data_IF_069466759603
#
_entry.id   IF_069466759603
#
_cell.length_a   1.000
_cell.length_b   1.000
_cell.length_c   1.000
_cell.angle_alpha   90.00
_cell.angle_beta   90.00
_cell.angle_gamma   90.00
#
_symmetry.space_group_name_H-M   'P 1'
#
loop_
_entity.id
_entity.type
_entity.pdbx_description
1 polymer ?
#
# COMPACT_ATOMS: atom_id res chain seq x y z
N UNK A 1 8.29 -61.72 -9.62
CA UNK A 1 8.51 -59.68 -8.62
C UNK A 1 9.99 -59.96 -8.92
N UNK A 2 10.55 -58.68 -8.99
CA UNK A 2 11.47 -58.12 -9.71
C UNK A 2 11.83 -57.04 -7.76
N UNK A 3 12.99 -57.40 -7.08
CA UNK A 3 13.43 -56.78 -6.29
C UNK A 3 14.49 -55.70 -6.62
N UNK A 4 14.44 -54.33 -6.57
CA UNK A 4 15.25 -53.22 -6.67
C UNK A 4 16.46 -52.42 -5.44
N UNK A 5 17.25 -53.14 -5.58
CA UNK A 5 18.52 -52.93 -4.56
C UNK A 5 18.53 -50.91 -4.42
N UNK A 6 18.75 -49.81 -3.69
CA UNK A 6 18.71 -49.09 -3.66
C UNK A 6 19.80 -48.78 -3.84
N UNK A 7 20.86 -48.19 -4.15
CA UNK A 7 22.05 -47.92 -3.83
C UNK A 7 22.34 -46.48 -3.50
N UNK A 8 23.34 -46.30 -2.31
CA UNK A 8 23.03 -44.99 -1.83
C UNK A 8 24.54 -44.38 -2.18
N UNK A 9 24.80 -43.44 -3.05
CA UNK A 9 26.05 -42.87 -3.19
C UNK A 9 26.21 -41.81 -2.39
N UNK A 10 27.25 -41.96 -1.65
CA UNK A 10 27.38 -40.57 -1.34
C UNK A 10 28.04 -39.49 -1.94
N UNK A 11 27.51 -37.97 -1.92
CA UNK A 11 28.24 -36.96 -2.21
C UNK A 11 28.66 -36.28 -1.45
N UNK A 12 29.78 -35.75 -1.64
CA UNK A 12 30.59 -35.07 -0.88
C UNK A 12 30.51 -33.06 -0.80
N UNK A 13 29.62 -33.27 0.16
CA UNK A 13 29.36 -31.39 0.30
C UNK A 13 30.64 -30.51 0.67
N UNK A 14 31.10 -30.05 -0.53
CA UNK A 14 32.28 -29.04 0.01
C UNK A 14 31.85 -27.60 0.48
N UNK A 15 32.02 -27.82 1.88
CA UNK A 15 31.45 -26.11 2.42
C UNK A 15 32.55 -25.90 2.08
N UNK A 16 32.26 -24.34 1.51
CA UNK A 16 33.07 -23.23 1.12
C UNK A 16 32.38 -21.88 2.04
N UNK A 17 33.24 -22.00 2.85
CA UNK A 17 32.77 -21.01 4.31
C UNK A 17 33.40 -19.53 3.46
N UNK A 18 31.88 -18.99 3.31
CA UNK A 18 32.23 -17.73 3.00
C UNK A 18 31.88 -17.03 4.19
N UNK A 19 32.71 -16.15 4.37
CA UNK A 19 32.59 -15.26 5.74
C UNK A 19 31.61 -14.24 5.39
N UNK A 20 31.14 -14.34 6.83
CA UNK A 20 29.96 -13.53 7.46
C UNK A 20 30.38 -12.30 7.01
N UNK A 21 30.24 -11.64 6.05
CA UNK A 21 30.08 -10.30 6.11
C UNK A 21 29.18 -9.53 6.98
N UNK A 22 28.82 -8.89 8.20
CA UNK A 22 28.32 -8.59 8.90
C UNK A 22 27.25 -7.29 8.56
N UNK A 23 26.02 -7.84 7.92
CA UNK A 23 24.67 -7.43 7.84
C UNK A 23 24.20 -6.42 8.60
N UNK A 24 24.64 -5.86 10.07
CA UNK A 24 24.01 -5.52 10.82
C UNK A 24 24.10 -3.87 10.98
N UNK A 25 25.26 -3.94 9.93
CA UNK A 25 25.55 -1.81 9.69
C UNK A 25 24.53 -1.26 8.98
N UNK A 26 23.64 -1.89 8.30
CA UNK A 26 22.61 -1.41 7.51
C UNK A 26 21.17 -1.32 8.11
N UNK A 27 20.54 -1.95 8.86
CA UNK A 27 20.03 -1.83 9.43
C UNK A 27 19.67 -0.79 10.65
N UNK A 28 20.87 -0.71 10.80
CA UNK A 28 20.98 0.69 11.80
C UNK A 28 21.07 2.30 11.80
N UNK A 29 20.93 1.99 10.42
CA UNK A 29 21.05 4.05 10.33
C UNK A 29 19.50 4.59 9.44
N UNK A 30 18.26 3.90 9.66
CA UNK A 30 17.07 4.58 9.79
C UNK A 30 16.19 4.45 10.97
N UNK A 31 16.69 3.67 12.08
CA UNK A 31 16.01 3.66 12.76
C UNK A 31 15.95 4.26 13.79
N UNK A 32 16.60 5.77 13.98
CA UNK A 32 16.89 6.60 14.34
C UNK A 32 16.16 8.00 14.34
N UNK A 33 15.84 8.15 12.91
CA UNK A 33 14.81 8.34 11.71
C UNK A 33 13.50 7.85 12.21
N UNK A 34 13.33 7.00 11.95
CA UNK A 34 11.74 6.44 12.44
C UNK A 34 11.28 6.81 13.68
N UNK A 35 12.35 6.42 14.84
CA UNK A 35 11.51 6.57 16.47
C UNK A 35 11.58 7.85 16.31
N UNK A 36 12.24 9.25 16.15
CA UNK A 36 12.23 10.23 15.86
C UNK A 36 11.05 10.94 14.93
N UNK A 37 10.55 10.24 13.80
CA UNK A 37 9.26 10.64 12.71
C UNK A 37 8.16 10.21 13.67
N UNK A 38 7.90 8.49 14.36
CA UNK A 38 7.22 8.25 15.30
C UNK A 38 6.45 9.34 16.83
N UNK A 39 7.49 9.72 16.79
CA UNK A 39 7.55 10.67 18.35
C UNK A 39 6.84 11.60 18.32
N UNK A 40 7.45 12.42 16.49
CA UNK A 40 6.67 13.49 16.46
C UNK A 40 5.12 13.38 15.80
N UNK A 41 4.52 12.36 15.34
CA UNK A 41 3.52 11.76 15.04
C UNK A 41 2.74 11.69 15.73
N UNK A 42 2.86 11.06 17.19
CA UNK A 42 2.48 11.08 18.20
C UNK A 42 2.12 12.27 19.01
N UNK A 43 3.10 13.16 18.85
CA UNK A 43 2.45 14.23 19.95
C UNK A 43 1.78 15.56 18.51
N UNK A 44 1.04 14.95 17.59
CA UNK A 44 0.67 15.64 16.63
C UNK A 44 -1.13 15.16 17.05
N UNK A 45 -1.96 16.00 16.68
CA UNK A 45 -3.45 15.55 16.49
C UNK A 45 -3.02 14.42 15.14
N UNK A 46 -4.12 13.62 15.80
CA UNK A 46 -4.00 12.54 14.65
C UNK A 46 -5.20 12.64 13.70
N UNK A 47 -4.87 11.87 12.49
CA UNK A 47 -5.54 12.09 11.26
C UNK A 47 -5.34 10.74 10.62
N UNK A 48 -5.88 10.57 9.71
CA UNK A 48 -6.54 9.02 8.95
C UNK A 48 -4.80 8.88 8.30
N UNK A 49 -4.31 9.56 7.94
CA UNK A 49 -2.76 9.66 7.28
C UNK A 49 -1.72 9.41 8.76
N UNK A 50 -1.76 10.15 9.71
CA UNK A 50 -0.73 10.01 10.97
C UNK A 50 -0.98 8.29 11.53
N UNK A 51 -2.32 8.15 11.58
CA UNK A 51 -3.11 6.70 11.98
C UNK A 51 -2.32 5.37 10.92
N UNK A 52 -2.38 5.85 9.60
CA UNK A 52 -1.95 4.65 9.11
C UNK A 52 -0.72 4.54 9.02
N UNK A 53 -0.01 5.53 9.03
CA UNK A 53 1.59 5.55 9.00
C UNK A 53 2.51 5.11 10.21
N UNK A 54 1.81 5.31 11.81
CA UNK A 54 2.00 4.96 12.94
C UNK A 54 1.54 3.50 12.79
N UNK A 55 0.44 2.80 12.59
CA UNK A 55 0.11 1.63 12.36
C UNK A 55 1.11 1.00 11.50
N UNK A 56 1.82 1.49 10.47
CA UNK A 56 2.59 0.96 9.43
C UNK A 56 3.79 0.67 10.49
N UNK A 57 4.23 1.52 11.08
CA UNK A 57 5.45 1.57 12.46
C UNK A 57 4.90 -0.14 13.27
N UNK A 58 3.85 -0.29 13.46
CA UNK A 58 3.63 -1.29 14.49
C UNK A 58 2.94 -0.85 15.21
N UNK A 59 3.15 0.37 15.71
CA UNK A 59 2.26 1.37 17.09
C UNK A 59 1.12 0.55 17.13
N UNK A 60 1.29 0.71 18.75
CA UNK A 60 -0.39 0.42 19.62
C UNK A 60 -0.86 1.61 20.24
N UNK A 61 -1.91 1.01 20.54
CA UNK A 61 -2.90 2.51 21.51
C UNK A 61 -3.42 3.72 20.79
N UNK A 62 -2.97 3.49 18.81
CA UNK A 62 -3.39 4.78 18.23
C UNK A 62 -4.59 5.80 18.42
N UNK A 63 -5.18 6.60 18.69
CA UNK A 63 -6.50 6.82 18.85
C UNK A 63 -7.14 7.07 17.26
N UNK A 64 -7.86 6.43 17.33
CA UNK A 64 -9.06 6.32 15.93
C UNK A 64 -10.46 6.66 16.29
N UNK A 65 -10.69 7.48 17.43
CA UNK A 65 -11.90 8.43 17.08
C UNK A 65 -12.35 9.15 15.95
N UNK A 66 -11.21 10.18 15.74
CA UNK A 66 -11.67 10.88 14.55
C UNK A 66 -11.85 10.02 13.36
N UNK A 67 -11.68 8.64 13.10
CA UNK A 67 -12.28 7.57 12.08
C UNK A 67 -13.84 6.94 12.49
N UNK A 68 -14.39 7.28 13.60
CA UNK A 68 -15.76 7.21 13.90
C UNK A 68 -17.17 7.47 13.12
N UNK A 69 -16.67 8.61 12.58
CA UNK A 69 -17.45 9.27 11.14
C UNK A 69 -16.61 10.16 10.63
N UNK A 70 -17.18 10.22 9.00
CA UNK A 70 -16.44 11.39 8.26
C UNK A 70 -17.46 12.41 8.41
N UNK A 71 -17.04 13.84 8.83
CA UNK A 71 -17.88 14.99 8.21
C UNK A 71 -18.68 14.90 6.98
N UNK A 72 -19.45 15.37 7.59
CA UNK A 72 -20.37 15.84 6.63
C UNK A 72 -20.47 16.77 4.97
N UNK A 73 -19.42 17.63 5.43
CA UNK A 73 -18.70 18.13 4.51
C UNK A 73 -17.77 17.85 3.74
N UNK A 74 -17.11 16.39 4.05
CA UNK A 74 -15.81 16.32 4.17
C UNK A 74 -16.39 15.00 3.06
N UNK A 75 -17.56 14.51 3.28
CA UNK A 75 -17.82 13.28 2.17
C UNK A 75 -17.18 13.36 0.81
N UNK A 76 -16.27 11.97 0.61
CA UNK A 76 -15.94 12.15 -0.84
C UNK A 76 -15.23 10.53 -1.12
N UNK A 77 -15.01 10.09 -2.29
CA UNK A 77 -14.44 9.02 -2.63
C UNK A 77 -12.89 8.93 -2.19
N UNK A 78 -11.84 10.06 -1.53
CA UNK A 78 -10.98 10.42 -1.06
C UNK A 78 -10.96 10.11 0.62
N UNK A 79 -11.95 10.90 1.28
CA UNK A 79 -12.32 10.42 2.66
C UNK A 79 -12.56 8.72 2.90
N UNK A 80 -13.68 8.62 2.00
CA UNK A 80 -13.78 6.74 1.97
C UNK A 80 -12.51 6.33 2.06
N UNK A 81 -11.87 6.56 1.21
CA UNK A 81 -10.89 5.51 0.71
C UNK A 81 -9.40 5.39 1.42
N UNK A 82 -9.36 7.05 2.38
CA UNK A 82 -8.21 7.07 3.38
C UNK A 82 -9.03 6.55 4.71
N UNK A 83 -10.01 6.29 4.95
CA UNK A 83 -10.32 6.16 6.17
C UNK A 83 -10.16 4.78 5.92
N UNK A 84 -10.68 3.98 5.32
CA UNK A 84 -10.45 2.31 5.04
C UNK A 84 -8.57 1.95 4.93
N UNK A 85 -7.59 3.11 4.44
CA UNK A 85 -6.92 2.73 4.16
C UNK A 85 -6.41 2.91 5.60
N UNK A 86 -6.51 4.04 6.36
CA UNK A 86 -6.21 4.02 7.92
C UNK A 86 -6.75 2.83 8.92
N UNK A 87 -7.86 2.32 8.53
CA UNK A 87 -8.05 1.02 9.63
C UNK A 87 -8.13 -0.17 9.22
N UNK A 88 -8.00 -0.44 8.09
CA UNK A 88 -7.25 -1.35 7.76
C UNK A 88 -5.57 -1.68 8.11
N UNK A 89 -4.87 -0.31 7.79
CA UNK A 89 -3.19 -0.42 8.29
C UNK A 89 -3.39 -0.66 10.07
N UNK A 90 -4.53 -0.46 10.58
CA UNK A 90 -4.83 -0.29 12.28
C UNK A 90 -5.72 -1.67 12.35
N UNK A 91 -5.49 -2.26 11.34
CA UNK A 91 -6.45 -3.76 11.98
C UNK A 91 -7.82 -3.95 12.29
N UNK A 92 -8.32 -2.54 11.77
CA UNK A 92 -10.34 -2.65 11.97
C UNK A 92 -10.50 -2.89 10.24
N UNK A 93 -12.04 -2.99 10.98
CA UNK A 93 -12.72 -3.66 9.44
C UNK A 93 -13.42 -2.13 9.43
N UNK A 94 -13.61 -1.74 8.02
CA UNK A 94 -13.87 -0.31 7.64
C UNK A 94 -15.64 -0.23 7.41
N UNK A 95 -16.13 -1.77 7.18
CA UNK A 95 -17.23 -1.87 7.11
C UNK A 95 -18.57 -1.65 8.36
N UNK A 96 -17.74 -2.05 9.71
CA UNK A 96 -18.03 -1.83 10.76
C UNK A 96 -17.90 -1.22 12.14
N UNK A 97 -16.74 -0.53 12.02
CA UNK A 97 -15.53 0.36 13.03
C UNK A 97 -16.69 1.79 13.23
N UNK A 98 -16.41 2.53 12.35
CA UNK A 98 -17.37 4.17 11.81
C UNK A 98 -18.61 3.75 12.32
N UNK A 99 -19.89 4.90 12.42
CA UNK A 99 -20.97 5.29 12.12
C UNK A 99 -21.66 4.79 10.58
N UNK A 100 -21.11 4.28 10.10
CA UNK A 100 -20.96 4.25 8.17
C UNK A 100 -20.53 3.19 7.74
N UNK A 101 -20.88 2.16 6.99
CA UNK A 101 -20.10 1.18 6.35
C UNK A 101 -19.31 1.80 4.97
N UNK A 102 -18.09 2.29 5.25
CA UNK A 102 -16.97 2.86 4.44
C UNK A 102 -17.00 2.44 2.99
N UNK A 103 -16.91 1.18 3.38
CA UNK A 103 -16.56 0.19 1.78
C UNK A 103 -17.78 0.27 0.87
N UNK A 104 -19.06 0.21 1.68
CA UNK A 104 -20.31 0.44 0.87
C UNK A 104 -20.25 1.52 0.28
N UNK A 105 -19.71 2.66 0.83
CA UNK A 105 -20.15 4.16 0.69
C UNK A 105 -18.96 4.74 -0.07
N UNK A 106 -18.18 4.53 -0.28
CA UNK A 106 -17.00 4.16 -1.44
C UNK A 106 -17.43 3.65 -2.62
N UNK A 107 -18.15 2.33 -2.73
CA UNK A 107 -18.95 1.85 -4.01
C UNK A 107 -20.16 2.59 -4.77
N UNK A 108 -20.35 3.25 -3.91
CA UNK A 108 -21.77 4.10 -4.16
C UNK A 108 -21.16 5.50 -5.14
N UNK A 109 -20.08 5.87 -4.93
CA UNK A 109 -19.29 6.86 -5.67
C UNK A 109 -18.62 6.42 -7.37
N UNK A 110 -19.36 4.65 -7.80
CA UNK A 110 -19.19 4.30 -8.68
C UNK A 110 -20.14 4.54 -9.77
N UNK A 111 -19.58 4.62 -10.97
CA UNK A 111 -20.50 5.48 -12.17
C UNK A 111 -19.60 5.84 -13.74
N UNK A 112 -20.33 5.59 -14.66
CA UNK A 112 -19.33 6.01 -15.69
C UNK A 112 -18.54 5.11 -16.15
N UNK A 113 -17.80 4.14 -15.44
CA UNK A 113 -17.05 3.90 -14.94
C UNK A 113 -15.76 3.95 -14.41
N UNK A 114 -16.23 4.84 -13.77
CA UNK A 114 -15.25 5.77 -12.94
C UNK A 114 -15.32 5.96 -10.80
N UNK A 115 -14.84 6.18 -10.01
CA UNK A 115 -14.98 6.86 -9.20
C UNK A 115 -15.36 8.10 -8.98
N UNK A 116 -16.53 8.75 -8.32
CA UNK A 116 -16.50 10.41 -7.89
C UNK A 116 -16.63 11.02 -9.56
N UNK A 117 -15.53 11.81 -9.56
CA UNK A 117 -16.09 13.21 -10.49
C UNK A 117 -15.03 12.59 -11.71
N UNK A 118 -15.75 12.63 -12.73
CA UNK A 118 -15.27 12.66 -14.20
C UNK A 118 -14.60 13.37 -14.80
N UNK A 119 -13.98 14.51 -13.95
CA UNK A 119 -12.45 15.16 -14.12
C UNK A 119 -11.98 14.54 -13.80
N UNK A 120 -11.90 13.72 -12.67
CA UNK A 120 -10.51 13.94 -11.71
C UNK A 120 -10.30 12.00 -11.79
N UNK A 121 -8.88 11.40 -12.02
CA UNK A 121 -7.95 10.72 -11.66
C UNK A 121 -7.77 10.24 -10.26
N UNK A 122 -7.31 11.34 -9.17
CA UNK A 122 -7.13 10.71 -7.83
C UNK A 122 -8.47 10.09 -7.33
N UNK A 123 -9.18 10.60 -7.49
CA UNK A 123 -10.37 9.45 -6.79
C UNK A 123 -10.79 7.89 -7.15
N UNK A 124 -10.38 7.92 -8.85
CA UNK A 124 -9.99 6.72 -8.92
C UNK A 124 -8.92 5.95 -8.35
N UNK A 125 -8.42 6.30 -8.33
CA UNK A 125 -6.72 5.64 -8.12
C UNK A 125 -6.59 5.27 -5.93
N UNK A 126 -6.96 6.25 -5.60
CA UNK A 126 -7.39 6.18 -3.99
C UNK A 126 -8.71 4.83 -3.80
N UNK A 127 -9.41 4.74 -4.76
CA UNK A 127 -10.77 3.76 -4.40
C UNK A 127 -10.23 2.67 -4.80
N UNK A 128 -9.40 2.58 -5.81
CA UNK A 128 -8.19 1.33 -6.30
C UNK A 128 -7.46 1.11 -5.21
N UNK A 129 -6.79 1.65 -4.42
CA UNK A 129 -5.77 1.08 -3.12
C UNK A 129 -6.59 0.84 -2.32
N UNK A 130 -7.96 1.90 -1.95
CA UNK A 130 -8.85 1.68 -0.94
C UNK A 130 -9.65 -0.14 -0.42
N UNK A 131 -9.91 -0.80 -1.88
CA UNK A 131 -10.08 -1.86 -2.33
C UNK A 131 -9.05 -2.89 -2.76
N UNK A 132 -8.22 -2.86 -2.71
CA UNK A 132 -7.12 -3.85 -2.90
C UNK A 132 -6.75 -3.99 -1.56
N UNK A 133 -6.79 -3.01 -0.39
CA UNK A 133 -6.39 -3.27 0.53
C UNK A 133 -7.24 -4.52 1.42
N UNK A 134 -8.40 -4.19 1.07
CA UNK A 134 -9.60 -5.47 1.50
C UNK A 134 -10.00 -6.51 0.91
N UNK A 135 -8.92 -6.94 -0.42
CA UNK A 135 -8.73 -8.05 -0.73
C UNK A 135 -10.10 -7.92 -2.50
N UNK A 136 -10.42 -6.77 -2.26
CA UNK A 136 -11.52 -6.53 -3.14
C UNK A 136 -10.67 -5.89 -4.55
N UNK A 137 -9.43 -6.32 -5.15
CA UNK A 137 -8.84 -5.38 -6.42
C UNK A 137 -9.68 -6.30 -7.81
N UNK A 138 -10.53 -7.68 -7.60
CA UNK A 138 -10.70 -8.55 -8.56
C UNK A 138 -12.07 -8.04 -8.81
N UNK A 139 -12.58 -6.73 -8.29
CA UNK A 139 -14.40 -6.26 -8.57
C UNK A 139 -13.89 -6.00 -9.98
N UNK A 140 -15.37 -5.84 -10.83
CA UNK A 140 -15.55 -5.17 -11.89
C UNK A 140 -15.51 -3.76 -12.12
N UNK A 141 -15.95 -2.76 -10.86
CA UNK A 141 -15.65 -1.55 -10.91
C UNK A 141 -14.40 -0.98 -10.82
N UNK A 142 -13.35 -1.91 -9.84
CA UNK A 142 -12.26 -1.87 -9.86
C UNK A 142 -11.03 -1.89 -11.58
N UNK A 143 -11.81 -2.91 -11.64
CA UNK A 143 -11.02 -3.43 -13.34
C UNK A 143 -11.25 -2.28 -14.39
N UNK A 144 -12.59 -1.56 -14.21
CA UNK A 144 -13.04 -0.56 -15.38
C UNK A 144 -12.51 0.71 -14.74
N UNK A 145 -12.24 1.18 -13.31
CA UNK A 145 -11.69 2.38 -12.80
C UNK A 145 -10.08 2.27 -13.24
N UNK A 146 -9.36 0.93 -12.82
CA UNK A 146 -7.95 0.44 -13.75
C UNK A 146 -7.69 1.23 -15.22
N UNK A 147 -8.76 0.67 -15.84
CA UNK A 147 -8.82 0.81 -16.99
C UNK A 147 -9.09 2.16 -17.58
N UNK A 148 -10.09 2.90 -16.78
CA UNK A 148 -9.97 4.67 -16.87
C UNK A 148 -8.71 5.20 -16.92
N UNK A 149 -7.75 5.22 -15.80
CA UNK A 149 -6.57 5.22 -15.25
C UNK A 149 -5.82 5.02 -16.04
N UNK A 150 -5.43 3.85 -17.11
CA UNK A 150 -4.64 3.54 -18.06
C UNK A 150 -4.72 4.34 -19.40
N UNK A 151 -6.24 4.81 -19.78
CA UNK A 151 -6.72 5.53 -21.02
C UNK A 151 -6.41 7.08 -21.08
N UNK A 152 -6.31 7.65 -19.35
CA UNK A 152 -5.99 8.90 -19.63
C UNK A 152 -4.25 8.89 -19.01
N UNK A 153 -3.46 8.24 -19.39
CA UNK A 153 -2.22 8.70 -19.25
C UNK A 153 -1.97 9.58 -20.11
N UNK A 154 -0.73 10.35 -19.66
CA UNK A 154 -0.48 11.73 -20.71
C UNK A 154 0.73 11.30 -21.31
N UNK A 155 0.95 11.90 -22.59
CA UNK A 155 1.88 11.56 -23.51
C UNK A 155 3.19 11.43 -23.06
N UNK A 156 3.46 12.44 -22.07
CA UNK A 156 4.92 12.17 -21.03
C UNK A 156 5.10 11.02 -19.95
N UNK A 157 4.21 10.23 -20.34
CA UNK A 157 4.44 8.95 -19.38
C UNK A 157 3.48 9.09 -17.78
N UNK A 158 2.80 10.51 -17.14
CA UNK A 158 2.86 10.50 -15.81
C UNK A 158 1.04 10.72 -15.72
N UNK A 159 0.53 10.70 -14.89
CA UNK A 159 -0.72 11.27 -14.72
C UNK A 159 -0.71 12.03 -13.74
N UNK A 160 -2.06 13.20 -13.66
CA UNK A 160 -1.69 13.95 -12.92
C UNK A 160 -3.34 13.94 -11.94
N UNK A 161 -3.73 15.21 -10.69
CA UNK A 161 -4.93 15.04 -10.06
C UNK A 161 -6.29 14.63 -10.61
N UNK A 162 -5.97 15.04 -12.03
CA UNK A 162 -7.00 15.35 -12.80
C UNK A 162 -6.53 14.66 -14.23
N UNK A 163 -7.82 15.13 -15.50
CA UNK A 163 -7.17 14.71 -16.71
C UNK A 163 -6.24 16.02 -17.20
N UNK A 164 -5.97 16.71 -16.63
CA UNK A 164 -4.82 17.85 -17.10
C UNK A 164 -2.94 17.15 -16.57
N UNK A 165 -2.00 18.24 -16.97
CA UNK A 165 -0.93 17.80 -16.74
C UNK A 165 -0.13 16.83 -15.45
N UNK A 166 0.60 16.14 -15.65
CA UNK A 166 1.33 15.08 -14.94
C UNK A 166 2.04 16.07 -13.83
N UNK A 167 1.83 15.09 -12.65
CA UNK A 167 2.98 15.79 -11.72
C UNK A 167 3.51 14.25 -10.72
N UNK A 168 4.35 14.72 -10.21
CA UNK A 168 5.27 13.40 -9.02
C UNK A 168 4.52 12.52 -8.53
N UNK A 169 3.42 12.96 -7.53
CA UNK A 169 2.81 12.37 -6.49
C UNK A 169 1.76 11.62 -7.10
N UNK A 170 1.09 12.55 -8.05
CA UNK A 170 -0.55 11.30 -8.39
C UNK A 170 0.16 10.42 -9.73
N UNK A 171 1.32 10.92 -10.18
CA UNK A 171 1.70 9.53 -11.31
C UNK A 171 2.24 8.80 -9.99
N UNK A 172 3.11 8.69 -9.05
CA UNK A 172 3.01 7.54 -7.76
C UNK A 172 2.50 7.05 -7.26
N UNK A 173 0.99 7.71 -6.98
CA UNK A 173 0.14 7.33 -6.20
C UNK A 173 -0.59 6.05 -7.45
N UNK A 174 -0.85 6.70 -9.06
CA UNK A 174 -1.14 6.01 -9.94
C UNK A 174 -0.32 4.67 -9.89
N UNK A 175 0.61 4.60 -10.14
CA UNK A 175 1.76 3.23 -10.04
C UNK A 175 1.33 2.57 -9.27
N UNK A 176 1.11 2.66 -7.45
CA UNK A 176 0.72 2.01 -6.79
C UNK A 176 -0.30 1.79 -7.03
N UNK A 177 -1.61 2.04 -7.50
CA UNK A 177 -3.05 2.09 -7.24
C UNK A 177 -3.37 0.89 -8.72
N UNK A 178 -2.15 0.58 -10.43
CA UNK A 178 -2.08 0.16 -10.83
C UNK A 178 -1.61 -1.28 -10.72
N UNK A 179 -0.37 -1.63 -9.58
CA UNK A 179 -0.23 -2.55 -9.46
C UNK A 179 -0.59 -3.63 -8.32
N UNK A 180 -1.34 -2.87 -7.64
CA UNK A 180 -2.62 -3.28 -6.93
C UNK A 180 -3.63 -3.77 -7.78
N UNK A 181 -4.24 -3.05 -8.71
CA UNK A 181 -5.61 -3.66 -9.40
C UNK A 181 -4.86 -4.54 -10.48
N UNK A 182 -3.71 -5.28 -10.34
CA UNK A 182 -2.89 -6.46 -10.69
C UNK A 182 -2.13 -5.69 -12.37
N UNK A 183 -2.15 -4.71 -12.99
CA UNK A 183 -1.04 -4.66 -13.81
C UNK A 183 0.01 -4.62 -13.81
N UNK A 184 0.97 -5.50 -14.64
CA UNK A 184 2.30 -5.85 -14.72
C UNK A 184 2.99 -4.97 -14.61
N UNK A 185 4.42 -4.96 -13.26
CA UNK A 185 5.62 -3.80 -13.31
C UNK A 185 6.07 -3.74 -14.97
N UNK A 186 5.77 -4.23 -15.84
CA UNK A 186 6.69 -4.31 -16.73
C UNK A 186 6.20 -3.86 -18.08
N UNK A 187 4.98 -3.56 -17.44
CA UNK A 187 3.77 -2.94 -18.75
C UNK A 187 4.23 -1.61 -19.35
N UNK A 188 4.13 -1.28 -20.64
CA UNK A 188 4.16 -0.13 -21.00
C UNK A 188 3.67 0.97 -20.19
N UNK A 189 2.82 1.11 -19.48
CA UNK A 189 2.24 2.40 -18.83
C UNK A 189 2.81 2.06 -17.68
N UNK A 190 3.19 1.57 -16.65
CA UNK A 190 4.28 1.37 -16.00
C UNK A 190 5.55 1.84 -15.97
N UNK A 191 6.52 1.50 -16.95
CA UNK A 191 7.47 1.55 -17.36
C UNK A 191 7.75 3.02 -17.80
N UNK A 192 6.55 3.85 -18.65
CA UNK A 192 6.61 5.29 -19.47
C UNK A 192 6.29 6.26 -18.05
N UNK A 193 5.71 5.78 -16.68
CA UNK A 193 5.59 6.26 -15.73
C UNK A 193 7.06 6.67 -15.00
N UNK A 194 7.42 5.23 -14.53
CA UNK A 194 8.70 5.76 -14.16
C UNK A 194 9.91 6.23 -14.93
N UNK A 195 9.87 6.09 -16.16
CA UNK A 195 10.64 7.24 -17.03
C UNK A 195 9.98 8.67 -16.85
N UNK A 196 8.99 8.61 -16.47
CA UNK A 196 8.40 10.26 -16.04
C UNK A 196 9.03 10.53 -14.95
N UNK A 197 9.03 9.81 -13.94
CA UNK A 197 9.43 10.04 -12.21
C UNK A 197 11.01 10.23 -12.48
N UNK A 198 11.69 9.30 -13.28
CA UNK A 198 13.28 9.69 -13.21
C UNK A 198 13.62 11.28 -13.99
N UNK A 199 12.80 11.53 -15.32
CA UNK A 199 13.01 12.65 -15.92
C UNK A 199 12.56 14.14 -14.45
N UNK A 200 12.14 13.71 -13.37
CA UNK A 200 12.05 14.96 -12.52
C UNK A 200 12.90 14.76 -11.27
N UNK A 201 14.01 13.74 -11.38
CA UNK A 201 15.03 13.58 -9.97
C UNK A 201 15.58 14.80 -10.52
N UNK A 202 15.90 15.17 -9.29
CA UNK A 202 16.73 16.94 -9.03
C UNK A 202 18.21 16.17 -8.19
N UNK A 203 19.25 16.71 -8.95
CA UNK A 203 20.54 16.87 -8.55
C UNK A 203 20.96 16.34 -6.82
N UNK A 204 20.05 16.55 -6.45
CA UNK A 204 20.27 16.60 -4.78
C UNK A 204 19.28 15.17 -4.41
N UNK A 205 19.06 14.28 -5.26
CA UNK A 205 18.34 13.01 -5.20
C UNK A 205 16.91 13.05 -5.28
N UNK A 206 16.52 14.31 -4.64
CA UNK A 206 14.90 14.44 -4.66
C UNK A 206 13.71 15.06 -5.69
N UNK A 207 12.65 14.69 -5.24
CA UNK A 207 11.65 14.78 -5.68
C UNK A 207 10.40 16.19 -5.91
N UNK A 208 10.58 16.90 -6.85
CA UNK A 208 9.51 17.94 -7.01
C UNK A 208 8.19 17.60 -7.94
N UNK A 209 7.03 18.47 -6.81
CA UNK A 209 6.04 18.27 -7.56
C UNK A 209 6.04 18.38 -8.94
N UNK A 210 5.96 19.20 -9.62
CA UNK A 210 6.46 19.45 -10.93
C UNK A 210 7.76 19.54 -11.03
N UNK A 211 8.15 19.71 -12.85
CA UNK A 211 9.42 19.50 -13.36
C UNK A 211 10.06 21.17 -13.00
N UNK A 212 11.39 21.35 -13.03
CA UNK A 212 11.94 22.26 -12.51
C UNK A 212 11.47 23.32 -11.40
N UNK A 213 10.75 22.18 -9.99
CA UNK A 213 10.62 23.14 -9.15
C UNK A 213 11.47 22.36 -8.08
N UNK A 214 11.12 23.02 -6.71
CA UNK A 214 11.86 22.57 -4.92
C UNK A 214 11.66 21.34 -5.24
N UNK A 215 12.54 20.32 -5.09
CA UNK A 215 12.14 19.02 -4.17
C UNK A 215 11.54 18.90 -3.03
N UNK A 216 10.64 18.07 -2.52
CA UNK A 216 9.74 18.09 -1.17
C UNK A 216 9.56 16.67 -0.87
N UNK A 217 9.18 16.94 0.92
CA UNK A 217 9.18 15.75 1.35
C UNK A 217 7.63 14.88 1.30
N UNK A 218 7.22 15.51 0.26
CA UNK A 218 5.61 15.13 0.13
C UNK A 218 5.84 13.91 -0.94
N UNK A 219 6.66 14.32 -2.10
CA UNK A 219 7.03 14.01 -3.71
C UNK A 219 8.19 13.18 -3.44
N UNK A 220 9.31 13.58 -2.33
CA UNK A 220 9.61 12.19 -2.22
C UNK A 220 8.86 10.89 -1.40
N UNK A 221 7.95 11.10 -0.56
CA UNK A 221 7.79 10.19 0.42
C UNK A 221 6.87 9.31 -0.70
N UNK A 222 5.95 10.07 -1.54
CA UNK A 222 5.32 8.99 -2.98
C UNK A 222 6.20 8.62 -3.65
N UNK A 223 6.73 8.88 -4.64
CA UNK A 223 7.53 8.49 -5.23
C UNK A 223 8.64 7.28 -4.75
N UNK A 224 9.33 7.22 -3.40
CA UNK A 224 9.80 6.00 -2.49
C UNK A 224 9.30 5.00 -2.54
N UNK A 225 7.71 5.57 -1.71
CA UNK A 225 6.23 4.09 -1.71
C UNK A 225 6.45 3.62 -2.95
N UNK A 226 6.08 4.26 -4.04
CA UNK A 226 5.99 3.90 -5.18
C UNK A 226 7.31 2.92 -5.93
N UNK A 227 8.11 3.45 -5.69
CA UNK A 227 9.22 2.31 -5.67
C UNK A 227 9.91 1.46 -5.01
N UNK A 228 9.49 0.87 -3.74
CA UNK A 228 9.11 -0.38 -2.90
C UNK A 228 7.89 -0.98 -3.75
N UNK A 229 6.99 -0.59 -3.77
CA UNK A 229 5.90 -1.22 -4.25
C UNK A 229 6.14 -1.68 -5.83
N UNK A 230 6.95 -1.55 -6.45
CA UNK A 230 7.92 -2.23 -7.94
C UNK A 230 8.90 -3.22 -7.44
N UNK A 231 8.90 -3.09 -6.22
CA UNK A 231 10.10 -4.08 -5.87
C UNK A 231 11.49 -3.53 -5.88
N UNK A 232 11.93 -2.37 -6.31
CA UNK A 232 12.94 -1.59 -6.65
C UNK A 232 13.72 -1.13 -5.36
N UNK A 233 14.74 -0.69 -5.40
CA UNK A 233 15.74 -0.20 -4.06
C UNK A 233 15.96 1.43 -4.42
N UNK A 234 15.57 2.26 -3.38
CA UNK A 234 15.94 3.75 -3.89
C UNK A 234 17.01 4.35 -3.85
N UNK A 235 17.53 3.35 -3.10
CA UNK A 235 19.58 3.56 -2.66
C UNK A 235 19.94 3.46 -3.88
N UNK A 236 19.78 2.40 -4.71
CA UNK A 236 20.92 2.05 -6.31
C UNK A 236 21.05 3.24 -7.05
N UNK A 237 22.02 2.74 -7.90
CA UNK A 237 22.76 3.24 -9.34
C UNK A 237 21.20 3.38 -9.91
N UNK A 238 19.91 3.12 -10.23
CA UNK A 238 18.95 2.92 -10.99
C UNK A 238 18.32 4.37 -10.57
N UNK A 239 18.16 4.82 -9.15
CA UNK A 239 17.26 5.97 -8.37
C UNK A 239 18.41 7.16 -8.22
N UNK A 240 19.75 7.05 -8.53
CA UNK A 240 20.74 7.84 -7.62
C UNK A 240 20.91 9.05 -8.96
N UNK A 241 20.86 10.30 -8.64
CA UNK A 241 21.43 11.43 -9.85
C UNK A 241 22.64 12.23 -8.61
N UNK A 242 23.28 12.34 -9.58
CA UNK A 242 25.06 12.96 -9.19
C UNK A 242 25.20 12.59 -7.79
N UNK A 243 25.41 11.23 -7.17
CA UNK A 243 25.41 10.86 -6.15
C UNK A 243 24.68 10.55 -5.30
N UNK A 244 22.84 11.31 -5.18
CA UNK A 244 22.12 11.17 -4.15
C UNK A 244 20.91 10.89 -4.63
N UNK A 245 20.50 9.69 -3.80
CA UNK A 245 19.11 9.03 -4.04
C UNK A 245 18.11 9.78 -2.83
N UNK A 246 17.00 9.38 -3.74
CA UNK A 246 15.86 10.26 -3.32
C UNK A 246 15.71 9.79 -0.62
N UNK A 247 15.99 9.34 -0.70
CA UNK A 247 15.69 8.68 0.58
C UNK A 247 16.93 9.72 1.63
N UNK A 248 18.23 9.54 1.24
CA UNK A 248 18.76 11.33 1.27
C UNK A 248 18.49 12.42 1.58
N UNK A 249 17.56 12.77 0.34
CA UNK A 249 17.10 13.97 0.22
C UNK A 249 15.88 14.35 1.69
N UNK A 250 15.11 12.67 1.07
CA UNK A 250 13.72 12.89 2.36
C UNK A 250 14.49 12.95 4.06
N UNK A 251 15.75 12.26 3.54
CA UNK A 251 16.03 12.48 5.31
C UNK A 251 17.14 13.57 6.06
N UNK A 252 17.32 14.39 4.96
CA UNK A 252 17.26 15.78 4.62
C UNK A 252 16.66 16.72 5.44
N UNK A 253 15.43 16.66 5.02
CA UNK A 253 14.50 17.10 5.48
C UNK A 253 14.04 16.91 7.46
N UNK A 254 14.33 15.96 7.51
CA UNK A 254 14.05 15.55 9.10
C UNK A 254 14.73 16.91 10.11
N UNK A 255 13.65 17.49 11.09
CA UNK A 255 14.31 18.16 11.99
C UNK A 255 14.35 17.62 13.70
N UNK A 256 14.79 18.53 13.78
CA UNK A 256 15.30 17.50 15.39
C UNK A 256 13.89 17.16 16.55
N UNK A 257 12.67 17.58 15.96
CA UNK A 257 11.95 17.16 16.45
C UNK A 257 11.07 15.88 15.84
N UNK A 258 12.11 15.45 15.07
CA UNK A 258 11.66 14.21 14.69
C UNK A 258 10.17 14.62 12.92
N UNK A 259 9.67 15.77 13.37
CA UNK A 259 9.09 15.92 11.96
C UNK A 259 9.89 15.97 10.54
N UNK A 260 8.95 16.10 9.80
CA UNK A 260 9.70 16.54 8.40
C UNK A 260 9.55 17.82 8.21
N UNK A 261 9.79 18.79 7.61
CA UNK A 261 9.96 19.94 6.41
C UNK A 261 9.26 19.73 5.39
N UNK A 262 8.67 20.37 4.51
CA UNK A 262 7.71 20.09 3.62
C UNK A 262 9.20 20.18 2.47
N UNK A 263 9.97 21.64 2.49
CA UNK A 263 10.82 22.26 1.51
C UNK A 263 12.41 22.70 2.03
N UNK A 264 11.84 22.93 3.01
CA UNK A 264 13.36 23.85 3.98
C UNK A 264 12.69 24.03 5.26
N UNK A 265 14.11 24.47 6.17
CA UNK A 265 13.97 24.30 7.37
C UNK A 265 13.51 25.67 7.70
N UNK A 266 12.33 25.53 8.40
CA UNK A 266 11.29 26.55 9.03
C UNK A 266 10.37 26.66 8.40
N UNK A 267 9.54 25.88 6.94
CA UNK A 267 8.69 25.86 6.58
C UNK A 267 7.56 25.06 7.63
N UNK A 268 6.42 24.52 6.96
CA UNK A 268 5.57 23.59 7.68
C UNK A 268 5.90 22.31 7.55
N UNK A 269 5.19 21.45 7.83
CA UNK A 269 5.40 19.95 8.65
C UNK A 269 4.55 18.94 7.99
N UNK A 270 3.63 19.41 7.62
CA UNK A 270 2.38 18.83 7.01
C UNK A 270 2.25 17.26 6.09
N UNK A 271 3.53 17.29 5.50
CA UNK A 271 3.65 15.74 5.09
C UNK A 271 4.23 14.81 5.58
N UNK A 272 5.09 15.22 7.01
CA UNK A 272 5.63 14.24 8.43
C UNK A 272 4.43 13.06 8.03
N UNK A 273 3.82 12.67 7.69
CA UNK A 273 2.76 11.29 8.16
C UNK A 273 3.08 10.82 6.47
N UNK A 274 3.70 11.11 5.63
CA UNK A 274 4.19 10.39 4.65
C UNK A 274 5.44 9.83 4.33
N UNK A 275 6.37 10.56 4.86
CA UNK A 275 7.82 10.12 5.62
C UNK A 275 7.52 8.87 5.76
N UNK A 276 6.93 8.07 6.76
CA UNK A 276 7.26 7.04 7.53
C UNK A 276 6.86 5.69 6.96
N UNK A 277 6.42 5.62 5.87
CA UNK A 277 6.33 4.29 4.92
C UNK A 277 7.78 4.56 4.44
N UNK A 278 8.10 5.37 3.25
CA UNK A 278 9.31 5.34 2.75
C UNK A 278 10.72 4.50 3.71
N UNK A 279 10.81 5.43 4.85
CA UNK A 279 11.70 4.82 5.61
C UNK A 279 11.72 3.45 6.60
N UNK A 280 10.15 3.20 6.74
CA UNK A 280 10.01 1.92 6.83
C UNK A 280 10.22 0.74 5.57
N UNK A 281 10.70 1.24 4.51
CA UNK A 281 10.66 0.61 3.28
C UNK A 281 9.36 -0.47 2.75
N UNK A 282 8.01 0.75 2.85
CA UNK A 282 6.64 0.07 2.85
C UNK A 282 6.09 1.33 1.53
N UNK A 283 5.22 0.51 1.10
CA UNK A 283 3.90 1.07 0.09
C UNK A 283 2.81 1.22 0.81
N UNK A 284 1.86 1.59 -0.39
CA UNK A 284 0.52 1.70 -0.34
C UNK A 284 0.23 0.45 -0.83
N UNK A 285 -1.29 0.06 -0.97
CA UNK A 285 -1.65 0.08 0.32
C UNK A 285 -0.49 -0.76 1.57
N UNK A 286 -0.38 -0.20 2.66
CA UNK A 286 -0.07 -0.81 4.00
C UNK A 286 -0.36 -2.36 3.87
N UNK A 287 0.34 -3.23 3.59
CA UNK A 287 0.12 -4.31 4.17
C UNK A 287 0.12 -4.75 5.53
N UNK A 288 -1.15 -5.40 5.31
CA UNK A 288 -1.21 -6.20 7.07
C UNK A 288 -1.90 -7.57 7.24
N UNK A 289 -1.98 -7.82 8.60
CA UNK A 289 -2.62 -9.26 8.79
C UNK A 289 -4.28 -9.05 8.20
N UNK A 290 -4.59 -7.68 8.37
CA UNK A 290 -6.24 -7.67 8.21
C UNK A 290 -6.93 -8.82 7.19
N UNK A 291 -6.40 -9.55 6.23
CA UNK A 291 -6.83 -10.09 5.93
C UNK A 291 -6.63 -11.81 5.68
N UNK A 292 -5.72 -11.67 7.18
CA UNK A 292 -5.34 -13.14 7.84
C UNK A 292 -6.30 -13.34 8.69
N UNK A 293 -7.28 -14.47 8.28
CA UNK A 293 -7.66 -14.89 9.01
C UNK A 293 -7.62 -16.40 9.86
N UNK A 294 -7.84 -16.49 11.18
CA UNK A 294 -7.37 -17.85 11.89
C UNK A 294 -9.70 -18.61 11.84
N UNK A 295 -9.49 -19.22 10.71
CA UNK A 295 -10.74 -20.34 10.62
C UNK A 295 -10.81 -21.17 11.09
N UNK A 296 -11.42 -22.08 11.71
CA UNK A 296 -11.68 -23.31 12.80
C UNK A 296 -12.89 -23.73 12.58
N UNK A 297 -12.58 -25.46 12.32
CA UNK A 297 -13.76 -25.83 11.41
C UNK A 297 -14.07 -27.16 12.35
N UNK A 298 -15.25 -26.94 13.49
CA UNK A 298 -15.68 -28.00 14.20
C UNK A 298 -16.17 -29.00 13.89
N UNK A 299 -15.65 -30.18 14.50
CA UNK A 299 -17.26 -31.59 14.24
C UNK A 299 -18.11 -31.34 15.45
N UNK A 300 -18.41 -32.86 15.25
CA UNK A 300 -19.69 -32.88 16.38
C UNK A 300 -18.85 -33.30 17.94
N UNK A 301 -17.06 -33.49 18.01
CA UNK A 301 -16.79 -33.81 19.00
C UNK A 301 -15.20 -33.22 19.25
N UNK A 302 -14.66 -32.65 18.28
CA UNK A 302 -13.44 -31.63 18.43
C UNK A 302 -13.28 -30.79 16.50
N UNK A 303 -12.51 -29.80 17.28
CA UNK A 303 -11.82 -28.90 16.18
C UNK A 303 -11.26 -30.31 14.94
N UNK A 304 -11.41 -29.77 13.81
CA UNK A 304 -11.37 -31.01 12.36
C UNK A 304 -9.71 -30.43 12.09
N UNK A 305 -9.86 -28.99 12.17
CA UNK A 305 -9.30 -27.83 11.09
C UNK A 305 -8.95 -26.88 11.68
N UNK A 306 -7.68 -26.04 12.71
CA UNK A 306 -7.45 -24.77 12.59
C UNK A 306 -6.54 -24.42 11.74
N UNK A 307 -6.45 -23.33 11.22
CA UNK A 307 -5.59 -22.80 9.94
C UNK A 307 -5.79 -21.06 9.61
N UNK A 308 -4.49 -20.97 9.42
CA UNK A 308 -4.81 -19.30 9.48
C UNK A 308 -4.92 -19.27 7.73
N UNK A 309 -6.03 -18.37 7.10
CA UNK A 309 -6.40 -18.46 5.91
C UNK A 309 -6.51 -16.66 5.53
N UNK A 310 -6.03 -16.50 4.04
CA UNK A 310 -6.63 -14.98 3.93
C UNK A 310 -7.53 -15.21 3.06
N UNK A 311 -8.37 -13.72 3.78
CA UNK A 311 -9.13 -13.52 2.36
C UNK A 311 -10.02 -12.11 2.75
N UNK A 312 -10.70 -11.32 1.98
CA UNK A 312 -11.34 -9.99 2.14
C UNK A 312 -12.99 -10.54 2.49
N UNK A 313 -13.42 -11.40 2.59
CA UNK A 313 -14.60 -11.83 2.66
C UNK A 313 -15.08 -13.42 3.16
N UNK A 314 -16.24 -13.63 3.98
CA UNK A 314 -16.06 -14.81 4.60
C UNK A 314 -16.10 -15.97 3.65
N UNK A 315 -16.96 -15.39 2.39
CA UNK A 315 -16.63 -16.27 1.79
C UNK A 315 -15.68 -16.70 0.80
N UNK A 316 -14.52 -15.99 0.86
CA UNK A 316 -12.70 -16.43 0.70
C UNK A 316 -12.54 -16.75 1.69
N UNK A 317 -12.27 -16.98 2.98
CA UNK A 317 -12.37 -17.42 3.99
C UNK A 317 -12.62 -19.38 4.11
N UNK A 318 -13.75 -19.45 3.48
CA UNK A 318 -14.43 -20.53 3.51
C UNK A 318 -14.20 -21.21 2.49
N UNK A 319 -12.89 -20.55 0.86
CA UNK A 319 -12.69 -21.06 -0.21
C UNK A 319 -11.54 -21.34 0.03
N UNK A 320 -10.13 -20.49 0.79
CA UNK A 320 -9.00 -20.90 0.96
C UNK A 320 -9.04 -21.58 2.50
N UNK A 321 -9.69 -21.55 2.80
CA UNK A 321 -10.02 -23.00 4.31
C UNK A 321 -10.13 -23.90 3.40
N UNK A 322 -10.87 -24.58 2.32
CA UNK A 322 -11.10 -25.47 2.17
C UNK A 322 -9.82 -26.18 1.41
N UNK A 323 -8.76 -25.05 0.87
CA UNK A 323 -7.51 -25.47 0.25
C UNK A 323 -6.66 -26.33 1.49
N UNK A 324 -7.11 -25.54 2.17
CA UNK A 324 -5.90 -25.99 3.89
C UNK A 324 -6.39 -27.03 4.56
N UNK A 325 -7.99 -27.31 5.09
CA UNK A 325 -8.32 -27.89 6.04
C UNK A 325 -8.96 -29.07 4.96
N UNK A 326 -9.48 -29.44 3.21
CA UNK A 326 -9.57 -30.15 3.02
C UNK A 326 -11.19 -30.48 3.21
N UNK A 327 -12.18 -29.41 3.74
CA UNK A 327 -13.78 -29.61 3.27
C UNK A 327 -14.11 -29.23 2.00
N UNK A 328 -15.06 -29.97 1.81
CA UNK A 328 -16.09 -29.57 0.95
C UNK A 328 -16.67 -28.75 1.29
N UNK A 329 -17.34 -27.49 0.03
CA UNK A 329 -18.20 -26.64 0.30
C UNK A 329 -18.90 -26.46 -1.04
N UNK A 330 -20.27 -25.86 -0.25
CA UNK A 330 -21.10 -25.48 -1.33
C UNK A 330 -21.62 -24.18 -1.48
N UNK A 331 -21.26 -23.30 -2.19
CA UNK A 331 -22.24 -21.88 -2.27
C UNK A 331 -23.48 -22.09 -3.07
N UNK A 332 -24.63 -21.37 -2.39
CA UNK A 332 -25.68 -21.24 -3.08
C UNK A 332 -26.30 -19.92 -3.05
N UNK A 333 -26.53 -19.35 -4.38
CA UNK A 333 -27.06 -17.95 -4.22
C UNK A 333 -28.86 -18.45 -4.28
N UNK A 334 -29.02 -17.10 -2.94
CA UNK A 334 -30.69 -17.38 -3.20
C UNK A 334 -31.13 -16.20 -3.56
N UNK A 335 -32.09 -15.52 -4.62
CA UNK A 335 -32.36 -14.69 -5.08
C UNK A 335 -32.79 -13.69 -3.96
N UNK A 336 -32.53 -12.72 -3.44
CA UNK A 336 -33.09 -11.56 -2.61
C UNK A 336 -32.63 -11.69 -0.94
N UNK A 337 -31.60 -13.36 -0.99
CA UNK A 337 -31.30 -13.26 0.51
C UNK A 337 -30.00 -13.54 0.24
N UNK A 338 -29.04 -13.27 -0.71
CA UNK A 338 -27.57 -13.56 -0.77
C UNK A 338 -26.84 -14.82 -1.02
N UNK A 339 -25.88 -14.93 -0.45
CA UNK A 339 -25.24 -16.10 -0.82
C UNK A 339 -24.90 -17.23 1.01
N UNK A 340 -25.50 -18.33 0.36
CA UNK A 340 -26.04 -19.35 1.85
C UNK A 340 -24.38 -20.75 1.28
N UNK A 341 -23.63 -20.91 2.32
CA UNK A 341 -22.94 -21.84 2.98
C UNK A 341 -24.10 -22.99 2.92
N UNK A 342 -23.60 -24.16 1.86
CA UNK A 342 -24.70 -25.48 1.68
C UNK A 342 -23.90 -26.44 2.65
#
# INVERSE_FOLDING_TARGET
MRYKTLKISLVTVLVISIGLINFSNVYSNNQSEIDKAVDYLKSQPQTAWSTLALAAAGETGIDLSHLESAPSEQKSVNTYAKYILALVAAGKNPTSFGAEDYVDKLKSYFQNNQFGDEVLLNDDIWAILALGSIGQENLSIVQEAKDYILNNQNTDGGWGYNLASSDTNDTAAAIMALLEAGVADSSTAIQNAISYLKSLQNDDGGFPYLLDSTPDSCSDAWVISAIYKLGQDPTTLTWTKSGKNPLDHLKSLQDEDGGFWWQAEGDNKFCSPFTLLPLLEKSYPVETDYNKHTIRIEGDQNTICNAQVNGGTVIDLVISGSEICGYDYSIIEYPGMGLYLA
#
